data_IF_088493902585
#
_entry.id   IF_088493902585
#
_cell.length_a   1.000
_cell.length_b   1.000
_cell.length_c   1.000
_cell.angle_alpha   90.00
_cell.angle_beta   90.00
_cell.angle_gamma   90.00
#
_symmetry.space_group_name_H-M   'P 1'
#
loop_
_entity.id
_entity.type
_entity.pdbx_description
1 polymer ?
#
# COMPACT_ATOMS: atom_id res chain seq x y z
N UNK A 1 12.87 -4.74 8.31
CA UNK A 1 11.94 -4.19 7.49
C UNK A 1 10.88 -4.27 7.59
N UNK A 2 9.83 -3.09 7.54
CA UNK A 2 8.35 -3.56 7.37
C UNK A 2 7.81 -4.52 6.53
N UNK A 3 7.00 -4.63 6.20
CA UNK A 3 6.09 -5.59 5.66
C UNK A 3 5.26 -4.63 4.85
N UNK A 4 5.01 -4.96 3.52
CA UNK A 4 4.55 -3.52 2.74
C UNK A 4 3.39 -4.46 2.12
N UNK A 5 1.97 -4.12 1.96
CA UNK A 5 1.06 -4.95 1.04
C UNK A 5 0.37 -3.47 0.63
N UNK A 6 0.27 -4.02 -1.12
CA UNK A 6 -0.43 -3.21 -2.50
C UNK A 6 -1.42 -3.40 -2.96
N UNK A 7 -2.37 -3.26 -3.09
CA UNK A 7 -3.54 -3.64 -3.79
C UNK A 7 -3.50 -2.87 -5.21
N UNK A 8 -3.19 -3.08 -6.32
CA UNK A 8 -2.73 -1.96 -7.43
C UNK A 8 -3.82 -2.71 -8.69
N UNK A 9 -3.53 -1.94 -9.64
CA UNK A 9 -4.53 -2.50 -10.77
C UNK A 9 -3.23 -2.33 -12.17
N UNK A 10 -3.08 -3.07 -13.50
CA UNK A 10 -2.56 -3.01 -14.07
C UNK A 10 -1.94 -1.43 -14.95
N UNK A 11 -3.02 -0.89 -14.82
CA UNK A 11 -2.94 0.86 -15.23
C UNK A 11 -3.64 1.62 -14.37
N UNK A 12 -2.74 1.88 -13.45
CA UNK A 12 -2.71 2.56 -12.18
C UNK A 12 -1.89 3.91 -12.30
N UNK A 13 -1.91 4.83 -12.76
CA UNK A 13 -1.28 6.00 -12.32
C UNK A 13 -0.88 6.31 -11.02
N UNK A 14 -1.66 6.21 -10.15
CA UNK A 14 -1.59 6.64 -8.61
C UNK A 14 -1.10 5.61 -8.36
N UNK A 15 -0.66 4.29 -8.60
CA UNK A 15 -0.32 2.58 -7.59
C UNK A 15 0.97 2.91 -8.27
N UNK A 16 1.03 3.56 -9.65
CA UNK A 16 2.57 3.85 -10.12
C UNK A 16 3.57 5.14 -9.16
N UNK A 17 2.75 5.95 -9.03
CA UNK A 17 3.33 6.78 -7.96
C UNK A 17 3.84 6.05 -6.74
N UNK A 18 3.06 5.51 -6.26
CA UNK A 18 3.15 5.14 -4.54
C UNK A 18 4.36 3.88 -4.36
N UNK A 19 4.47 2.77 -5.93
CA UNK A 19 5.51 2.33 -5.75
C UNK A 19 6.74 2.64 -5.92
N UNK A 20 6.72 3.83 -6.87
CA UNK A 20 7.96 4.68 -6.18
C UNK A 20 8.26 5.39 -5.01
N UNK A 21 7.54 5.89 -4.39
CA UNK A 21 7.47 6.11 -3.21
C UNK A 21 8.49 5.59 -2.46
N UNK A 22 7.63 4.31 -2.54
CA UNK A 22 7.96 3.17 -1.70
C UNK A 22 9.21 2.55 -1.92
N UNK A 23 9.88 2.35 -3.44
CA UNK A 23 10.95 2.06 -4.25
C UNK A 23 12.14 3.34 -3.52
N UNK A 24 11.54 4.09 -3.30
CA UNK A 24 13.06 5.60 -3.34
C UNK A 24 13.41 5.33 -1.38
N UNK A 25 12.47 4.64 -0.65
CA UNK A 25 12.71 4.21 0.49
C UNK A 25 13.51 3.03 0.80
N UNK A 26 13.68 2.19 0.06
CA UNK A 26 14.17 1.33 -0.57
C UNK A 26 13.30 -0.24 -0.25
N UNK A 27 12.17 -0.37 -0.33
CA UNK A 27 10.97 -0.95 -0.01
C UNK A 27 10.42 -1.59 -1.19
N UNK A 28 10.06 -2.73 -1.34
CA UNK A 28 9.48 -3.68 -2.36
C UNK A 28 8.26 -4.26 -2.10
N UNK A 29 6.92 -3.10 -2.56
CA UNK A 29 5.65 -3.61 -1.79
C UNK A 29 5.59 -4.94 -2.61
N UNK A 30 5.08 -5.93 -1.91
CA UNK A 30 4.12 -7.07 -2.32
C UNK A 30 2.71 -6.42 -3.11
N UNK A 31 2.74 -6.34 -4.00
CA UNK A 31 1.51 -5.85 -5.43
C UNK A 31 0.71 -7.19 -5.80
N UNK A 32 -0.48 -6.71 -5.31
CA UNK A 32 -1.58 -7.71 -5.75
C UNK A 32 -2.31 -6.81 -6.37
N UNK A 33 -3.00 -7.69 -7.52
CA UNK A 33 -3.47 -6.60 -9.03
C UNK A 33 -4.79 -7.46 -8.84
N UNK A 34 -5.77 -6.55 -8.61
CA UNK A 34 -7.20 -6.85 -7.93
C UNK A 34 -8.19 -6.70 -9.48
N UNK A 35 -7.63 -6.20 -10.55
CA UNK A 35 -8.33 -6.28 -11.96
C UNK A 35 -8.55 -7.73 -12.35
N UNK A 36 -7.57 -8.65 -12.48
CA UNK A 36 -7.48 -9.86 -12.60
C UNK A 36 -7.58 -10.48 -11.61
N UNK A 37 -8.25 -10.35 -10.21
CA UNK A 37 -8.04 -11.53 -9.34
C UNK A 37 -9.41 -10.52 -8.22
N UNK A 38 -10.88 -11.31 -8.99
CA UNK A 38 -12.11 -11.14 -7.90
C UNK A 38 -11.65 -11.16 -6.51
N UNK A 39 -11.67 -12.32 -6.06
CA UNK A 39 -11.25 -12.15 -4.93
C UNK A 39 -10.38 -12.08 -3.86
N UNK A 40 -9.37 -11.69 -4.69
CA UNK A 40 -8.58 -10.35 -4.21
C UNK A 40 -9.15 -9.01 -3.69
N UNK A 41 -9.76 -8.63 -4.95
CA UNK A 41 -10.79 -7.22 -4.83
C UNK A 41 -11.70 -7.40 -3.73
N UNK A 42 -12.18 -8.23 -3.66
CA UNK A 42 -13.45 -8.27 -2.32
C UNK A 42 -12.63 -8.49 -1.05
N UNK A 43 -11.38 -9.16 -1.09
CA UNK A 43 -10.68 -9.34 0.22
C UNK A 43 -10.13 -7.57 0.41
N UNK A 44 -9.45 -6.91 -0.48
CA UNK A 44 -9.31 -5.46 -0.22
C UNK A 44 -10.29 -4.65 -0.12
N UNK A 45 -11.73 -5.07 -0.38
CA UNK A 45 -12.44 -3.89 0.09
C UNK A 45 -12.76 -4.51 1.50
N UNK A 46 -12.96 -5.43 2.37
CA UNK A 46 -13.15 -5.76 3.55
C UNK A 46 -12.16 -5.37 4.23
N UNK A 47 -10.65 -5.40 3.79
CA UNK A 47 -9.79 -4.89 4.67
C UNK A 47 -9.45 -3.19 5.06
N UNK A 48 -10.18 -2.93 3.92
CA UNK A 48 -9.81 -1.30 3.29
C UNK A 48 -11.23 -0.61 3.76
N UNK A 49 -11.82 -1.19 5.03
CA UNK A 49 -13.10 -0.73 5.25
C UNK A 49 -14.28 -0.34 4.08
N UNK A 50 -14.58 -1.15 3.26
CA UNK A 50 -15.41 -0.95 2.24
C UNK A 50 -14.92 -0.17 1.25
N UNK A 51 -13.60 0.44 1.43
CA UNK A 51 -12.82 1.69 0.21
C UNK A 51 -12.43 0.42 -0.94
N UNK A 52 -12.68 0.88 -2.29
CA UNK A 52 -12.83 -0.06 -3.53
C UNK A 52 -11.72 0.70 -4.55
N UNK A 53 -11.16 1.87 -4.23
CA UNK A 53 -10.65 2.37 -4.93
C UNK A 53 -8.77 1.63 -4.97
N UNK A 54 -8.17 2.08 -5.52
CA UNK A 54 -6.26 1.35 -5.88
C UNK A 54 -5.61 3.01 -5.77
N UNK A 55 -4.35 3.03 -5.26
CA UNK A 55 -4.02 1.51 -4.33
C UNK A 55 -4.32 2.10 -3.73
N UNK A 56 -4.54 0.61 -2.38
CA UNK A 56 -4.68 0.45 -0.96
C UNK A 56 -3.16 -0.46 0.02
N UNK A 57 -2.92 0.30 0.13
CA UNK A 57 -1.67 0.09 0.94
C UNK A 57 -1.53 -0.20 2.62
N UNK A 58 -1.31 -1.29 2.83
CA UNK A 58 -1.06 -2.26 3.71
C UNK A 58 0.68 -1.96 5.09
N UNK A 59 0.89 -1.72 5.66
CA UNK A 59 1.98 -1.71 6.45
C UNK A 59 1.85 -2.46 7.68
N UNK A 60 2.92 -3.35 7.81
CA UNK A 60 2.50 -4.79 8.77
C UNK A 60 1.11 -5.05 9.47
N UNK A 61 0.15 -5.02 8.01
CA UNK A 61 -1.37 -5.29 8.67
C UNK A 61 -2.10 -4.12 8.58
N UNK A 62 -1.67 -2.76 9.06
CA UNK A 62 -1.93 -1.85 9.44
C UNK A 62 -2.76 -0.70 7.94
N UNK A 63 -4.05 -0.38 7.48
CA UNK A 63 -4.54 0.10 6.86
C UNK A 63 -3.57 1.38 6.46
N UNK A 64 -3.00 1.93 5.72
CA UNK A 64 -2.96 3.24 5.27
C UNK A 64 -3.81 3.92 4.26
N UNK A 65 -4.23 3.10 3.52
CA UNK A 65 -4.62 4.26 2.51
C UNK A 65 -4.20 4.04 0.80
N UNK A 66 -5.25 4.95 0.66
CA UNK A 66 -4.23 5.20 -0.76
C UNK A 66 -2.76 6.31 -0.99
N UNK A 67 -2.71 6.67 -2.42
CA UNK A 67 -1.03 7.28 -2.56
C UNK A 67 -1.38 8.75 -1.81
N UNK A 68 -2.76 8.98 -1.50
CA UNK A 68 -2.86 10.70 -1.03
C UNK A 68 -2.33 10.53 0.61
N UNK A 69 -3.05 9.54 1.14
CA UNK A 69 -2.59 8.87 2.70
C UNK A 69 -1.10 8.97 3.05
N UNK A 70 -0.35 7.96 1.91
CA UNK A 70 0.94 7.47 1.88
C UNK A 70 2.22 9.16 1.89
N UNK A 71 1.69 9.58 1.05
CA UNK A 71 2.63 10.84 0.37
C UNK A 71 2.12 11.77 1.66
N UNK A 72 0.68 11.98 2.36
CA UNK A 72 1.01 12.36 3.73
C UNK A 72 1.84 12.04 4.96
N UNK A 73 1.66 11.03 5.13
CA UNK A 73 2.41 9.74 6.06
C UNK A 73 4.41 10.71 5.81
N UNK A 74 4.43 10.51 4.63
CA UNK A 74 6.05 11.01 4.10
C UNK A 74 6.29 12.31 4.14
N UNK A 75 5.44 13.17 4.14
CA UNK A 75 5.62 14.51 4.31
C UNK A 75 5.70 15.32 5.45
N UNK A 76 4.61 14.50 6.45
CA UNK A 76 4.73 14.72 7.96
C UNK A 76 5.87 14.03 8.67
N UNK A 77 7.14 12.97 7.66
CA UNK A 77 8.08 12.68 8.56
C UNK A 77 7.51 11.38 9.15
N UNK A 78 6.28 10.81 9.04
CA UNK A 78 6.03 9.38 9.87
C UNK A 78 6.50 8.17 9.05
N UNK A 79 6.40 8.53 7.75
CA UNK A 79 6.39 7.01 6.74
C UNK A 79 7.33 6.51 7.05
N UNK A 80 8.55 7.28 7.07
CA UNK A 80 10.01 6.10 7.20
C UNK A 80 10.23 5.75 8.96
N UNK A 81 9.66 5.83 10.12
CA UNK A 81 9.64 5.27 11.35
C UNK A 81 8.71 3.96 10.93
N UNK A 82 7.84 3.75 10.38
CA UNK A 82 6.61 2.68 10.18
C UNK A 82 7.32 1.80 9.07
N UNK A 83 8.24 2.00 7.74
CA UNK A 83 8.75 1.43 7.45
C UNK A 83 9.94 0.69 8.27
N UNK A 84 10.79 1.41 8.91
CA UNK A 84 11.81 0.75 9.86
C UNK A 84 11.56 -0.08 10.82
N UNK A 85 10.10 -0.10 11.03
CA UNK A 85 9.61 -1.54 11.61
C UNK A 85 9.20 -2.72 11.64
N UNK A 86 10.24 -3.85 12.20
CA UNK A 86 10.05 -4.40 11.67
C UNK A 86 8.63 -5.16 11.67
N UNK A 87 7.95 -6.16 10.87
CA UNK A 87 6.97 -6.82 10.69
C UNK A 87 6.94 -7.98 11.95
N UNK A 88 5.84 -8.13 12.52
CA UNK A 88 5.53 -8.97 13.65
C UNK A 88 4.91 -10.26 12.62
N UNK A 89 6.08 -11.63 13.25
CA UNK A 89 5.97 -12.93 12.26
C UNK A 89 4.57 -13.68 12.40
#
# INVERSE_FOLDING_TARGET
MAKVEMYATRVCPYCSMAEALLRSKGIEPNKTLVDVNTEERARMRERAGGRHTVPQIFINGDHIGGFDELKALDQAGNLDPLLQTAAEG
#
